data_IF_555306045269
#
_entry.id   IF_555306045269
#
_cell.length_a   1.000
_cell.length_b   1.000
_cell.length_c   1.000
_cell.angle_alpha   90.00
_cell.angle_beta   90.00
_cell.angle_gamma   90.00
#
_symmetry.space_group_name_H-M   'P 1'
#
loop_
_entity.id
_entity.type
_entity.pdbx_description
1 polymer ?
#
# COMPACT_ATOMS: atom_id res chain seq x y z
N UNK A 1 -5.82 25.41 -31.23
CA UNK A 1 -4.98 24.90 -31.04
C UNK A 1 -5.30 23.61 -29.79
N UNK A 2 -6.19 22.74 -30.11
CA UNK A 2 -6.30 21.69 -29.30
C UNK A 2 -5.56 21.48 -28.19
N UNK A 3 -5.38 21.74 -27.02
CA UNK A 3 -4.47 21.28 -25.66
C UNK A 3 -5.53 19.97 -25.71
N UNK A 4 -5.42 18.73 -26.67
CA UNK A 4 -5.54 17.35 -25.88
C UNK A 4 -4.97 17.20 -24.40
N UNK A 5 -5.63 16.74 -23.54
CA UNK A 5 -4.91 16.35 -22.17
C UNK A 5 -4.15 15.18 -22.12
N UNK A 6 -2.50 15.49 -23.06
CA UNK A 6 -1.74 14.21 -23.08
C UNK A 6 -1.17 14.16 -21.65
N UNK A 7 -1.01 14.99 -20.86
CA UNK A 7 -0.12 15.01 -19.74
C UNK A 7 -0.64 14.54 -18.50
N UNK A 8 -2.04 15.00 -18.22
CA UNK A 8 -2.71 13.98 -16.86
C UNK A 8 -3.15 12.61 -17.56
N UNK A 9 -2.68 12.35 -18.50
CA UNK A 9 -3.21 10.57 -19.07
C UNK A 9 -1.77 10.10 -18.90
N UNK A 10 -1.01 11.00 -19.03
CA UNK A 10 0.17 9.85 -18.92
C UNK A 10 0.86 10.32 -17.68
N UNK A 11 0.65 10.82 -16.96
CA UNK A 11 0.95 10.60 -15.28
C UNK A 11 0.02 9.71 -14.63
N UNK A 12 -1.16 9.44 -15.71
CA UNK A 12 -2.22 8.38 -14.86
C UNK A 12 -1.44 6.88 -15.34
N UNK A 13 -1.29 6.90 -16.64
CA UNK A 13 -0.82 5.92 -17.28
C UNK A 13 0.52 5.05 -16.60
N UNK A 14 1.32 6.45 -15.91
CA UNK A 14 2.68 6.07 -15.19
C UNK A 14 2.07 5.43 -14.11
N UNK A 15 1.33 6.05 -13.33
CA UNK A 15 1.06 5.71 -11.82
C UNK A 15 0.42 3.94 -12.18
N UNK A 16 -0.91 3.91 -12.85
CA UNK A 16 -1.22 2.43 -13.37
C UNK A 16 -0.33 1.64 -13.40
N UNK A 17 0.80 1.83 -14.12
CA UNK A 17 2.06 1.04 -14.35
C UNK A 17 2.78 0.71 -13.16
N UNK A 18 2.94 1.96 -12.45
CA UNK A 18 3.76 1.84 -11.11
C UNK A 18 3.14 0.75 -10.13
N UNK A 19 1.43 0.65 -9.96
CA UNK A 19 0.71 0.16 -8.97
C UNK A 19 1.34 -1.32 -9.75
N UNK A 20 0.59 -1.82 -11.02
CA UNK A 20 0.75 -3.24 -11.56
C UNK A 20 2.56 -3.54 -11.16
N UNK A 21 3.59 -2.74 -11.39
CA UNK A 21 4.88 -3.59 -10.98
C UNK A 21 5.04 -3.37 -9.45
N UNK A 22 4.32 -3.05 -8.41
CA UNK A 22 4.17 -2.91 -7.05
C UNK A 22 3.99 -4.35 -6.74
N UNK A 23 2.29 -4.65 -7.31
CA UNK A 23 1.83 -6.03 -7.31
C UNK A 23 2.85 -7.10 -8.18
N UNK A 24 3.46 -6.95 -8.86
CA UNK A 24 4.35 -7.88 -9.59
C UNK A 24 5.97 -8.36 -8.90
N UNK A 25 6.02 -7.35 -7.80
CA UNK A 25 7.73 -7.13 -7.44
C UNK A 25 7.58 -7.71 -6.08
N UNK A 26 6.87 -8.11 -5.74
CA UNK A 26 6.35 -8.20 -3.87
C UNK A 26 7.79 -9.52 -3.41
N UNK A 27 7.94 -9.76 -4.23
CA UNK A 27 9.29 -11.03 -4.16
C UNK A 27 10.21 -10.42 -3.58
N UNK A 28 10.66 -8.70 -3.69
CA UNK A 28 11.59 -8.23 -3.58
C UNK A 28 11.56 -6.81 -2.54
N UNK A 29 12.14 -6.29 -1.62
CA UNK A 29 11.39 -5.25 -0.08
C UNK A 29 12.26 -3.78 -1.11
N UNK A 30 13.53 -4.04 -2.09
CA UNK A 30 13.47 -2.88 -2.37
C UNK A 30 13.01 -2.11 -3.63
N UNK A 31 12.27 -3.49 -4.69
CA UNK A 31 11.40 -2.97 -5.53
C UNK A 31 10.49 -2.67 -4.85
N UNK A 32 9.42 -3.10 -3.49
CA UNK A 32 8.34 -2.80 -3.30
C UNK A 32 9.17 -1.61 -2.83
N UNK A 33 10.12 -1.01 -2.34
CA UNK A 33 9.82 0.59 -1.59
C UNK A 33 10.02 1.16 -2.86
N UNK A 34 10.67 1.10 -3.84
CA UNK A 34 11.73 1.80 -4.85
C UNK A 34 9.98 2.18 -5.52
N UNK A 35 8.86 0.92 -6.11
CA UNK A 35 7.72 1.67 -6.36
C UNK A 35 6.70 2.20 -5.50
N UNK A 36 6.74 2.03 -4.71
CA UNK A 36 6.15 2.82 -3.39
C UNK A 36 6.31 4.20 -3.19
N UNK A 37 7.67 4.34 -3.23
CA UNK A 37 8.10 6.09 -3.21
C UNK A 37 7.92 6.87 -4.78
N UNK A 38 7.72 5.48 -6.13
CA UNK A 38 7.58 6.50 -7.14
C UNK A 38 5.85 6.32 -7.15
N UNK A 39 5.03 5.68 -7.11
CA UNK A 39 3.51 6.15 -6.63
C UNK A 39 3.22 6.92 -6.06
N UNK A 40 3.76 7.34 -5.41
CA UNK A 40 3.66 8.30 -4.03
C UNK A 40 3.59 9.93 -4.14
N UNK A 41 5.02 9.53 -5.77
CA UNK A 41 5.34 10.94 -6.36
C UNK A 41 4.42 11.12 -7.68
N UNK A 42 3.92 9.77 -7.89
CA UNK A 42 2.98 10.23 -9.35
C UNK A 42 2.01 10.34 -9.02
N UNK A 43 1.02 10.24 -7.67
CA UNK A 43 0.44 10.24 -7.34
C UNK A 43 0.00 11.62 -7.10
N UNK A 44 1.10 12.56 -6.63
CA UNK A 44 1.10 13.81 -5.97
C UNK A 44 1.02 14.67 -7.59
N UNK A 45 2.23 13.95 -8.56
CA UNK A 45 2.02 14.89 -9.76
C UNK A 45 0.82 14.79 -10.30
N UNK A 46 0.33 13.66 -10.42
CA UNK A 46 -1.08 14.08 -11.34
C UNK A 46 -2.29 14.30 -10.84
N UNK A 47 -2.54 15.38 -9.57
CA UNK A 47 -2.95 16.37 -9.32
C UNK A 47 -2.69 17.49 -9.20
N UNK A 48 -1.21 17.63 -9.26
CA UNK A 48 -0.32 19.22 -10.02
C UNK A 48 -0.91 19.25 -11.53
N UNK A 49 -0.37 18.41 -12.01
CA UNK A 49 -0.73 18.53 -13.58
C UNK A 49 -2.15 19.04 -13.81
N UNK A 50 -3.30 18.05 -13.10
CA UNK A 50 -4.81 18.66 -13.53
C UNK A 50 -5.18 19.81 -13.01
N UNK A 51 -4.62 20.49 -11.96
CA UNK A 51 -4.54 22.02 -11.57
C UNK A 51 -4.03 22.89 -12.53
N UNK A 52 -2.94 22.55 -13.57
CA UNK A 52 -2.51 23.55 -13.75
C UNK A 52 -2.94 23.17 -15.08
N UNK A 53 -2.78 22.40 -15.86
CA UNK A 53 -4.20 21.95 -16.87
C UNK A 53 -5.45 22.47 -17.00
N UNK A 54 -6.31 22.21 -16.09
CA UNK A 54 -7.68 22.76 -15.32
C UNK A 54 -7.17 24.77 -16.09
N UNK A 55 -6.39 24.93 -15.19
CA UNK A 55 -6.10 26.38 -15.11
C UNK A 55 -5.74 27.20 -16.33
N UNK A 56 -5.16 26.49 -17.38
CA UNK A 56 -4.85 26.52 -18.80
C UNK A 56 -5.76 26.18 -19.32
N UNK A 57 -6.60 25.89 -19.23
CA UNK A 57 -8.32 25.39 -20.14
C UNK A 57 -8.73 26.15 -19.65
N UNK A 58 -9.35 26.34 -18.83
CA UNK A 58 -10.70 27.28 -18.18
C UNK A 58 -10.80 28.56 -18.04
N UNK A 59 -9.02 28.77 -17.69
CA UNK A 59 -8.89 30.16 -16.49
C UNK A 59 -9.31 30.39 -15.23
N UNK A 60 -9.88 29.38 -14.80
CA UNK A 60 -10.42 29.39 -13.29
C UNK A 60 -9.53 27.87 -12.76
N UNK A 61 -9.20 28.69 -11.05
CA UNK A 61 -8.72 27.87 -10.53
C UNK A 61 -9.30 26.60 -9.95
N UNK A 62 -8.68 25.64 -10.01
CA UNK A 62 -9.56 24.11 -9.53
C UNK A 62 -10.10 24.09 -8.27
N UNK A 63 -11.07 23.79 -8.12
CA UNK A 63 -11.74 23.21 -6.50
C UNK A 63 -11.76 22.03 -6.03
N UNK A 64 -10.55 21.31 -5.40
CA UNK A 64 -10.32 20.24 -5.29
C UNK A 64 -11.73 19.81 -4.36
N UNK A 65 -12.16 20.77 -3.38
CA UNK A 65 -12.54 20.56 -2.39
C UNK A 65 -14.14 20.27 -3.04
N UNK A 66 -14.25 20.43 -4.07
CA UNK A 66 -15.96 19.86 -4.23
C UNK A 66 -15.75 18.57 -4.72
N UNK A 67 -14.77 17.68 -5.05
CA UNK A 67 -14.66 16.12 -4.81
C UNK A 67 -15.09 15.82 -3.65
N UNK A 68 -15.94 15.06 -3.51
CA UNK A 68 -16.47 14.19 -2.36
C UNK A 68 -16.15 12.56 -2.13
N UNK A 69 -15.36 12.11 -3.07
CA UNK A 69 -14.82 11.46 -2.82
C UNK A 69 -13.30 11.37 -2.35
N UNK A 70 -12.62 11.95 -2.33
CA UNK A 70 -11.95 12.74 -1.23
C UNK A 70 -12.03 12.20 0.53
N UNK A 71 -10.88 11.24 0.62
CA UNK A 71 -11.21 10.44 2.22
C UNK A 71 -9.63 10.21 2.54
N UNK A 72 -9.61 9.47 4.31
CA UNK A 72 -8.75 9.54 5.26
C UNK A 72 -7.21 8.77 3.92
N UNK A 73 -8.03 8.08 3.27
CA UNK A 73 -6.19 7.06 2.19
C UNK A 73 -5.90 8.38 1.64
N UNK A 74 -6.41 9.49 0.94
CA UNK A 74 -5.94 10.50 -0.10
C UNK A 74 -5.20 11.35 0.64
N UNK A 75 -5.56 11.88 2.21
CA UNK A 75 -4.68 12.27 2.99
C UNK A 75 -3.56 11.70 3.78
N UNK A 76 -3.30 10.84 3.68
CA UNK A 76 -2.41 9.79 4.02
C UNK A 76 -1.74 9.91 3.14
N UNK A 77 -1.77 9.63 1.83
CA UNK A 77 -0.66 9.76 0.60
C UNK A 77 -0.31 11.24 0.40
N UNK A 78 -1.12 12.36 0.88
CA UNK A 78 -0.36 13.93 0.82
C UNK A 78 0.67 14.15 2.08
N UNK A 79 0.23 12.90 3.32
CA UNK A 79 0.80 13.66 4.43
C UNK A 79 2.40 12.25 4.37
N UNK A 80 2.27 11.11 3.68
CA UNK A 80 3.68 10.59 3.53
C UNK A 80 4.69 11.40 2.43
N UNK A 81 4.11 11.66 1.21
CA UNK A 81 4.64 12.26 0.54
C UNK A 81 5.28 13.79 0.74
N UNK A 82 4.82 14.62 2.12
CA UNK A 82 5.45 15.55 2.46
C UNK A 82 6.65 15.39 3.46
N UNK A 83 6.13 13.94 4.22
CA UNK A 83 7.25 13.80 4.58
C UNK A 83 8.81 13.24 4.11
N UNK A 84 8.55 12.52 3.42
CA UNK A 84 9.44 12.09 2.66
C UNK A 84 10.25 12.92 1.35
N UNK A 85 9.33 14.08 1.38
CA UNK A 85 10.30 15.41 0.61
C UNK A 85 11.05 16.03 1.51
N UNK A 86 10.57 16.09 2.48
CA UNK A 86 10.71 17.26 3.45
C UNK A 86 11.17 16.68 5.07
N UNK A 87 11.13 15.64 5.44
CA UNK A 87 11.28 14.96 6.80
C UNK A 87 12.27 14.02 7.24
N UNK A 88 11.87 12.72 6.23
CA UNK A 88 12.64 11.71 6.53
C UNK A 88 12.21 11.11 5.58
N UNK A 89 13.30 10.15 4.42
CA UNK A 89 12.78 9.04 3.34
C UNK A 89 11.54 8.14 4.09
N UNK A 90 10.98 8.11 2.98
CA UNK A 90 10.07 6.55 3.08
C UNK A 90 10.72 5.21 3.45
N UNK A 91 10.19 4.49 4.39
CA UNK A 91 10.46 3.21 4.72
C UNK A 91 9.70 2.08 4.70
N UNK A 92 9.95 0.85 4.22
CA UNK A 92 9.01 0.24 4.76
C UNK A 92 9.36 -1.52 5.66
N UNK A 93 8.27 -1.36 6.61
CA UNK A 93 8.88 -2.76 7.39
C UNK A 93 8.77 -4.46 6.28
N UNK A 94 8.71 -5.62 6.68
CA UNK A 94 8.17 -6.79 6.19
C UNK A 94 7.44 -7.18 7.38
N UNK A 95 6.28 -7.72 7.13
CA UNK A 95 5.21 -8.41 8.08
C UNK A 95 5.26 -9.91 7.73
N UNK A 96 5.32 -10.73 8.30
CA UNK A 96 5.57 -12.15 8.33
C UNK A 96 4.78 -12.94 9.11
N UNK A 97 3.73 -13.70 8.49
CA UNK A 97 2.69 -14.70 8.97
C UNK A 97 2.80 -15.86 8.64
N UNK A 98 2.83 -16.83 10.11
CA UNK A 98 2.55 -18.23 9.88
C UNK A 98 2.18 -18.67 10.59
N UNK A 99 1.07 -19.70 9.73
CA UNK A 99 0.00 -20.49 10.00
C UNK A 99 0.58 -22.11 10.17
N UNK A 100 0.60 -22.37 11.62
CA UNK A 100 0.45 -23.74 12.08
C UNK A 100 -0.85 -24.72 12.43
N UNK A 101 -1.04 -25.62 11.73
CA UNK A 101 -1.83 -26.45 12.38
C UNK A 101 -2.00 -26.34 13.24
N UNK A 102 -3.19 -26.39 14.09
CA UNK A 102 -3.69 -26.51 15.29
C UNK A 102 -5.00 -27.14 15.33
N UNK A 103 -5.65 -27.63 15.10
CA UNK A 103 -6.93 -28.31 15.09
C UNK A 103 -7.74 -29.31 13.10
N UNK A 104 -8.19 -30.19 13.14
CA UNK A 104 -8.62 -30.48 12.46
C UNK A 104 -9.84 -31.01 12.75
N UNK A 105 -11.22 -30.58 11.85
CA UNK A 105 -12.31 -31.03 12.35
C UNK A 105 -13.48 -31.57 11.01
N UNK A 106 -14.41 -31.83 11.05
CA UNK A 106 -15.21 -32.08 9.83
C UNK A 106 -16.30 -30.81 10.49
N UNK A 107 -17.36 -30.75 9.08
CA UNK A 107 -18.45 -29.23 9.20
C UNK A 107 -19.47 -30.31 8.88
N UNK A 108 -20.23 -30.14 8.87
CA UNK A 108 -22.08 -30.92 9.03
C UNK A 108 -22.44 -31.42 7.65
N UNK A 109 -21.29 -30.86 7.13
CA UNK A 109 -21.42 -31.92 5.37
C UNK A 109 -20.38 -32.76 5.37
N UNK A 110 -19.63 -33.29 6.38
CA UNK A 110 -18.53 -33.54 6.32
C UNK A 110 -17.26 -33.36 5.52
N UNK A 111 -16.88 -32.20 5.43
CA UNK A 111 -15.40 -31.58 4.69
C UNK A 111 -15.06 -31.63 6.28
N UNK A 112 -14.06 -31.81 5.54
CA UNK A 112 -12.49 -31.13 6.40
C UNK A 112 -12.19 -29.92 6.63
N UNK A 113 -12.12 -28.99 7.85
CA UNK A 113 -12.20 -28.02 8.33
C UNK A 113 -10.47 -27.61 8.72
N UNK A 114 -9.77 -27.27 8.43
CA UNK A 114 -7.95 -26.64 9.17
C UNK A 114 -8.25 -25.38 10.30
N UNK A 115 -8.42 -25.94 11.12
CA UNK A 115 -8.04 -24.50 12.17
C UNK A 115 -6.40 -24.04 12.38
N UNK A 116 -6.10 -22.88 12.21
CA UNK A 116 -4.65 -22.63 11.88
C UNK A 116 -4.38 -21.80 13.73
N UNK A 117 -3.60 -21.92 14.10
CA UNK A 117 -2.67 -20.72 14.99
C UNK A 117 -2.00 -19.81 14.05
N UNK A 118 -1.75 -18.65 14.00
CA UNK A 118 -1.49 -18.09 13.18
C UNK A 118 -1.23 -16.38 13.48
N UNK A 119 0.36 -16.58 14.44
CA UNK A 119 1.28 -15.69 15.19
C UNK A 119 1.92 -14.68 13.68
N UNK A 120 1.81 -13.44 14.21
CA UNK A 120 2.39 -12.34 13.05
C UNK A 120 4.01 -11.50 13.98
N UNK A 121 4.60 -11.20 13.17
CA UNK A 121 5.80 -10.24 13.35
C UNK A 121 5.98 -9.59 12.40
N UNK A 122 6.32 -8.17 12.74
CA UNK A 122 7.18 -7.69 11.96
C UNK A 122 8.80 -6.81 12.22
N UNK A 123 9.21 -6.56 10.73
CA UNK A 123 10.24 -7.05 10.89
C UNK A 123 11.35 -5.43 9.84
N UNK A 124 11.98 -4.91 10.91
CA UNK A 124 12.86 -4.01 10.04
C UNK A 124 13.41 -4.16 9.21
N UNK A 125 13.30 -3.81 7.98
CA UNK A 125 14.54 -4.06 6.92
C UNK A 125 15.85 -3.98 7.13
N UNK A 126 16.54 -3.45 7.74
CA UNK A 126 18.08 -3.09 8.30
C UNK A 126 18.58 -2.43 6.92
N UNK A 127 18.61 -3.16 5.65
CA UNK A 127 19.24 -2.49 4.61
C UNK A 127 17.86 -2.26 3.71
N UNK A 128 17.83 -0.85 3.44
CA UNK A 128 16.53 -0.76 2.62
C UNK A 128 16.95 -0.84 0.96
N UNK A 129 18.33 -1.43 0.82
CA UNK A 129 18.12 -1.84 -0.70
C UNK A 129 18.52 -3.54 -0.82
N UNK A 130 18.00 -4.30 0.23
CA UNK A 130 17.97 -5.58 0.45
C UNK A 130 16.98 -6.23 -0.88
N UNK A 131 17.28 -7.11 -1.65
CA UNK A 131 16.62 -7.15 -2.73
C UNK A 131 15.87 -8.73 -2.57
N UNK A 132 16.50 -9.37 -1.20
CA UNK A 132 15.63 -10.89 -0.75
C UNK A 132 14.76 -10.27 0.92
N UNK A 133 13.83 -10.74 1.05
CA UNK A 133 13.37 -10.76 2.51
C UNK A 133 14.08 -11.24 3.52
N UNK A 134 14.91 -10.76 4.74
CA UNK A 134 15.61 -10.38 5.41
C UNK A 134 15.22 -11.98 6.06
N UNK A 135 16.17 -12.92 5.93
CA UNK A 135 15.88 -14.26 6.37
C UNK A 135 16.11 -13.84 7.89
N UNK A 136 16.28 -12.74 8.58
CA UNK A 136 16.52 -12.73 10.04
C UNK A 136 15.43 -13.24 11.13
N UNK A 137 15.66 -14.20 11.35
CA UNK A 137 14.94 -14.82 12.67
C UNK A 137 13.98 -15.03 11.80
N UNK A 138 13.55 -15.96 11.13
CA UNK A 138 11.86 -17.30 11.29
C UNK A 138 11.80 -17.32 12.31
N UNK A 139 10.05 -17.07 12.34
CA UNK A 139 9.81 -17.16 14.07
C UNK A 139 9.82 -18.30 14.07
N UNK A 140 10.56 -19.33 15.29
CA UNK A 140 10.82 -19.92 15.74
C UNK A 140 9.89 -20.46 16.39
N UNK A 141 8.96 -21.61 16.54
CA UNK A 141 8.06 -21.42 17.28
C UNK A 141 8.83 -23.23 18.14
N UNK A 142 8.93 -23.41 19.59
CA UNK A 142 8.86 -24.69 20.08
C UNK A 142 7.48 -25.44 20.45
N UNK A 143 7.45 -26.48 20.15
CA UNK A 143 6.44 -27.59 20.46
C UNK A 143 6.63 -28.19 21.96
N UNK A 144 5.73 -28.48 22.73
CA UNK A 144 6.04 -28.72 24.43
C UNK A 144 4.61 -30.44 23.82
N UNK A 145 4.73 -31.06 24.65
CA UNK A 145 4.30 -32.53 25.07
C UNK A 145 3.45 -32.50 26.12
N UNK A 146 2.37 -32.83 26.38
CA UNK A 146 1.58 -33.16 27.06
C UNK A 146 2.58 -32.61 28.63
N UNK A 147 3.40 -33.17 28.79
CA UNK A 147 4.47 -33.13 29.95
C UNK A 147 5.48 -31.67 30.07
N UNK A 148 5.02 -30.99 29.36
CA UNK A 148 5.88 -29.57 28.97
C UNK A 148 7.43 -29.76 28.48
N UNK A 149 7.92 -31.08 28.13
CA UNK A 149 9.18 -30.88 27.42
C UNK A 149 9.27 -30.48 26.41
N UNK A 150 10.09 -30.05 25.51
CA UNK A 150 10.05 -29.32 24.08
C UNK A 150 10.36 -30.50 23.51
N UNK A 151 9.85 -30.66 22.42
CA UNK A 151 9.22 -31.62 21.40
C UNK A 151 10.37 -31.45 19.84
N UNK A 152 10.46 -30.25 20.27
CA UNK A 152 11.16 -29.63 18.71
C UNK A 152 10.41 -28.26 18.54
N UNK A 153 11.46 -27.98 17.28
CA UNK A 153 10.10 -26.41 16.32
C UNK A 153 9.20 -26.91 16.00
N UNK A 154 8.55 -26.18 15.82
CA UNK A 154 7.48 -26.29 14.80
C UNK A 154 7.56 -25.86 13.55
N UNK A 155 6.93 -26.62 12.30
CA UNK A 155 7.23 -25.80 11.03
C UNK A 155 5.78 -25.59 10.37
N UNK A 156 5.65 -23.97 10.30
CA UNK A 156 4.25 -23.78 10.10
C UNK A 156 3.82 -24.55 8.72
N UNK A 157 2.71 -24.59 8.13
CA UNK A 157 2.24 -25.31 6.73
C UNK A 157 2.31 -23.83 5.73
N UNK A 158 1.93 -23.23 5.99
CA UNK A 158 2.44 -21.76 5.34
C UNK A 158 2.71 -20.35 5.78
N UNK A 159 3.96 -19.88 4.79
CA UNK A 159 4.13 -18.27 5.39
C UNK A 159 3.79 -17.45 4.51
N UNK A 160 3.15 -16.12 4.92
CA UNK A 160 2.86 -15.42 4.24
C UNK A 160 3.47 -13.61 4.38
N UNK A 161 4.14 -12.98 3.39
CA UNK A 161 4.67 -11.72 4.02
C UNK A 161 4.17 -10.82 3.31
N UNK A 162 4.11 -9.38 3.82
CA UNK A 162 3.17 -8.01 3.73
C UNK A 162 4.59 -7.53 3.47
N UNK A 163 4.25 -6.32 3.27
CA UNK A 163 5.27 -4.92 3.27
C UNK A 163 4.05 -3.69 3.86
N UNK A 164 4.37 -3.44 5.00
CA UNK A 164 4.06 -2.37 5.76
C UNK A 164 4.70 -1.07 5.87
N UNK A 165 3.71 -0.17 5.79
CA UNK A 165 4.33 1.36 6.07
C UNK A 165 5.11 1.35 7.99
N UNK A 166 6.27 2.20 7.52
CA UNK A 166 6.96 2.29 8.66
C UNK A 166 6.47 3.59 8.96
N UNK A 167 5.84 3.94 10.05
CA UNK A 167 5.43 5.01 10.33
C UNK A 167 6.64 6.23 11.02
N UNK A 168 7.48 7.26 10.58
CA UNK A 168 8.31 8.24 11.26
C UNK A 168 8.01 9.20 12.25
N UNK A 169 6.66 9.22 12.03
CA UNK A 169 6.01 10.64 12.94
C UNK A 169 4.66 10.14 13.40
N UNK A 170 4.16 10.36 14.55
CA UNK A 170 2.85 9.75 15.26
C UNK A 170 1.81 10.64 14.40
N UNK A 171 1.86 11.21 13.27
CA UNK A 171 0.91 11.85 12.68
C UNK A 171 0.18 10.91 11.68
N UNK A 172 1.75 10.62 11.25
CA UNK A 172 1.25 8.75 9.90
C UNK A 172 1.25 7.69 11.36
N UNK A 173 1.67 7.60 12.06
CA UNK A 173 1.54 6.58 12.82
C UNK A 173 -0.14 6.27 13.48
N UNK A 174 -0.53 7.33 13.50
CA UNK A 174 -2.25 7.97 14.04
C UNK A 174 -3.13 7.38 12.85
N UNK A 175 -2.92 8.24 11.37
CA UNK A 175 -3.26 7.59 10.32
C UNK A 175 -3.54 6.28 9.75
N UNK A 176 -2.46 5.74 9.80
CA UNK A 176 -2.22 4.34 9.59
C UNK A 176 -3.78 3.24 11.14
N UNK A 177 -2.74 3.86 12.18
CA UNK A 177 -4.29 3.11 13.20
C UNK A 177 -5.35 3.61 12.71
N UNK A 178 -6.20 4.80 12.43
CA UNK A 178 -7.36 5.47 12.14
C UNK A 178 -7.81 4.02 10.90
N UNK A 179 -7.24 4.23 10.02
CA UNK A 179 -7.49 3.51 8.83
C UNK A 179 -7.52 1.57 9.10
N UNK A 180 -7.06 1.74 10.07
CA UNK A 180 -6.90 -0.09 10.56
C UNK A 180 -5.87 -0.95 9.10
N UNK A 181 -5.19 0.16 8.52
CA UNK A 181 -4.41 -0.55 7.26
C UNK A 181 -3.15 0.16 7.06
N UNK A 182 -2.10 -0.78 7.17
CA UNK A 182 -0.70 -0.51 7.35
C UNK A 182 -0.27 -1.21 5.49
N UNK A 183 -0.94 -1.86 4.89
CA UNK A 183 -0.15 -2.65 3.92
C UNK A 183 0.10 -1.89 2.63
N UNK A 184 1.13 -1.68 2.30
CA UNK A 184 1.46 -0.66 0.98
C UNK A 184 0.60 -1.32 -0.05
N UNK A 185 0.74 -2.25 -0.26
CA UNK A 185 -0.39 -2.72 -1.84
C UNK A 185 -1.76 -2.51 -1.78
N UNK A 186 -2.00 -2.72 -0.58
CA UNK A 186 -3.79 -2.25 0.01
C UNK A 186 -4.00 -1.02 -0.38
N UNK A 187 -2.81 -0.15 0.88
CA UNK A 187 -3.21 1.44 0.37
C UNK A 187 -3.31 1.99 -0.66
N UNK A 188 -1.90 1.43 -1.46
CA UNK A 188 -1.59 1.88 -2.93
C UNK A 188 -3.16 1.41 -3.79
N UNK A 189 -3.62 0.12 -3.68
CA UNK A 189 -4.70 -0.20 -4.63
C UNK A 189 -6.07 1.10 -4.01
N UNK A 190 -6.37 1.21 -3.21
CA UNK A 190 -7.55 2.13 -2.38
C UNK A 190 -7.11 3.47 -3.10
N UNK A 191 -5.56 4.20 -2.84
CA UNK A 191 -5.22 5.38 -3.43
C UNK A 191 -5.67 5.69 -4.53
N UNK A 192 -5.06 4.58 -5.37
CA UNK A 192 -5.21 4.73 -7.04
C UNK A 192 -6.89 4.77 -7.67
N UNK A 193 -7.57 3.82 -6.47
CA UNK A 193 -9.11 4.15 -6.96
C UNK A 193 -10.06 5.15 -6.90
N UNK A 194 -9.48 6.00 -5.72
CA UNK A 194 -9.59 7.67 -5.94
C UNK A 194 -8.93 8.31 -6.58
N UNK A 195 -8.39 8.19 -7.15
CA UNK A 195 -7.39 8.81 -7.71
C UNK A 195 -8.19 8.58 -9.31
N UNK A 196 -8.48 7.41 -9.96
CA UNK A 196 -9.16 6.76 -11.06
C UNK A 196 -10.44 7.88 -10.91
N UNK A 197 -11.75 7.63 -9.84
CA UNK A 197 -12.75 8.30 -9.65
C UNK A 197 -12.65 10.27 -9.92
N UNK A 198 -11.24 10.85 -8.94
CA UNK A 198 -11.04 11.85 -9.12
C UNK A 198 -10.08 12.31 -10.63
N UNK A 199 -9.55 11.67 -11.12
CA UNK A 199 -9.82 11.57 -12.95
C UNK A 199 -10.73 12.12 -13.69
N UNK A 200 -11.67 10.91 -13.57
CA UNK A 200 -13.36 11.18 -14.15
C UNK A 200 -13.79 12.46 -13.63
N UNK A 201 -13.55 12.75 -12.43
CA UNK A 201 -14.61 14.10 -12.26
C UNK A 201 -13.67 15.64 -12.87
N UNK A 202 -12.61 15.14 -13.10
CA UNK A 202 -11.28 16.20 -13.37
C UNK A 202 -11.95 16.00 -14.96
N UNK A 203 -12.06 15.20 -15.59
CA UNK A 203 -12.60 15.17 -17.15
C UNK A 203 -13.71 15.43 -17.44
N UNK A 204 -14.96 15.30 -16.28
CA UNK A 204 -16.34 15.89 -16.19
C UNK A 204 -16.55 17.56 -16.17
N UNK A 205 -15.44 17.94 -15.85
CA UNK A 205 -15.24 19.22 -15.39
C UNK A 205 -14.74 20.40 -16.07
N UNK A 206 -13.94 19.67 -16.86
CA UNK A 206 -13.68 20.28 -18.33
C UNK A 206 -14.73 20.23 -19.54
N UNK A 207 -14.83 19.07 -19.23
CA UNK A 207 -15.91 18.79 -20.65
C UNK A 207 -17.16 19.70 -20.45
N UNK A 208 -17.36 20.23 -19.41
CA UNK A 208 -18.76 21.05 -19.21
C UNK A 208 -18.13 22.57 -19.66
N UNK A 209 -16.91 23.04 -19.46
CA UNK A 209 -16.40 23.60 -18.97
C UNK A 209 -16.01 24.75 -20.86
N UNK A 210 -16.00 23.62 -21.48
CA UNK A 210 -15.52 23.60 -22.94
C UNK A 210 -16.46 23.43 -23.90
N UNK A 211 -18.07 22.77 -23.51
CA UNK A 211 -18.95 23.15 -24.37
C UNK A 211 -19.51 24.83 -24.40
#
# INVERSE_FOLDING_TARGET
MKIESQNVEFVFKDLKYTLKELNNKVSSPVEVRRNFGIFITLSQKLTEVMRKEFKAITSEDWQASKFEGWNDVANLFKELRREDYHEYPMTINVMEQQHYLHAIYEDEEGNELNEYFSPCVTWELGDPFATEIPIGSTMTLLGYDEDKKPIGELIPEKVEYRYVVSPKTDKVDKMLKELEDEDVISLCTKCFEILEKYLEYYKAKIKETTN
#
